data_IF_434811288761
#
_entry.id   IF_434811288761
#
_cell.length_a   1.000
_cell.length_b   1.000
_cell.length_c   1.000
_cell.angle_alpha   90.00
_cell.angle_beta   90.00
_cell.angle_gamma   90.00
#
_symmetry.space_group_name_H-M   'P 1'
#
loop_
_entity.id
_entity.type
_entity.pdbx_description
1 polymer ?
#
# COMPACT_ATOMS: atom_id res chain seq x y z
N UNK A 1 -11.83 -14.06 9.50
CA UNK A 1 -11.36 -13.57 8.08
C UNK A 1 -12.14 -12.69 7.58
N UNK A 2 -12.06 -11.60 6.87
CA UNK A 2 -12.80 -10.99 6.11
C UNK A 2 -12.70 -11.80 4.28
N UNK A 3 -13.51 -11.94 4.09
CA UNK A 3 -13.48 -12.31 2.00
C UNK A 3 -14.59 -11.82 1.74
N UNK A 4 -14.13 -10.66 0.74
CA UNK A 4 -15.30 -9.62 -0.03
C UNK A 4 -14.37 -8.58 -1.01
N UNK A 5 -15.55 -8.81 -2.28
CA UNK A 5 -15.08 -7.80 -3.16
C UNK A 5 -15.99 -6.61 -3.51
N UNK A 6 -17.29 -7.10 -2.82
CA UNK A 6 -17.72 -5.52 -3.13
C UNK A 6 -18.12 -4.41 -1.27
N UNK A 7 -18.68 -3.33 -1.88
CA UNK A 7 -18.63 -2.38 -0.53
C UNK A 7 -20.11 -2.77 0.53
N UNK A 8 -20.99 -3.59 -0.46
CA UNK A 8 -22.01 -4.24 0.68
C UNK A 8 -21.58 -5.51 1.17
N UNK A 9 -20.46 -5.96 0.71
CA UNK A 9 -19.63 -7.10 1.65
C UNK A 9 -19.02 -6.65 2.77
N UNK A 10 -18.14 -5.97 2.72
CA UNK A 10 -17.44 -5.62 3.60
C UNK A 10 -18.24 -4.35 4.61
N UNK A 11 -19.53 -3.26 4.49
CA UNK A 11 -20.44 -3.03 5.19
C UNK A 11 -21.59 -3.89 5.90
N UNK A 12 -21.21 -4.83 5.60
CA UNK A 12 -22.19 -6.29 6.39
C UNK A 12 -21.25 -6.90 7.42
N UNK A 13 -19.71 -7.04 7.13
CA UNK A 13 -18.80 -7.96 8.25
C UNK A 13 -18.27 -6.51 9.06
N UNK A 14 -17.80 -5.16 8.37
CA UNK A 14 -17.93 -4.28 9.28
C UNK A 14 -19.12 -3.25 9.74
N UNK A 15 -19.54 -3.50 10.60
CA UNK A 15 -21.23 -2.73 11.10
C UNK A 15 -20.17 -1.46 11.81
N UNK A 16 -19.48 -1.55 12.52
CA UNK A 16 -19.19 -0.19 13.87
C UNK A 16 -17.30 -0.90 14.23
N UNK A 17 -17.29 0.26 14.79
CA UNK A 17 -15.50 0.85 15.64
C UNK A 17 -15.36 -0.91 15.63
N UNK A 18 -16.06 -1.36 16.99
CA UNK A 18 -16.16 -2.95 17.59
C UNK A 18 -15.34 -3.66 16.75
N UNK A 19 -15.90 -3.76 15.78
CA UNK A 19 -16.26 -5.25 14.57
C UNK A 19 -14.53 -4.76 13.96
N UNK A 20 -14.14 -3.85 14.00
CA UNK A 20 -12.75 -3.24 13.18
C UNK A 20 -11.49 -3.63 14.41
N UNK A 21 -12.24 -3.21 15.68
CA UNK A 21 -11.09 -3.16 17.16
C UNK A 21 -11.06 -4.74 17.08
N UNK A 22 -12.18 -5.54 16.95
CA UNK A 22 -11.79 -7.04 17.34
C UNK A 22 -11.00 -8.07 16.13
N UNK A 23 -11.30 -7.49 14.92
CA UNK A 23 -10.53 -7.76 13.68
C UNK A 23 -9.45 -7.45 13.82
N UNK A 24 -8.81 -6.25 14.17
CA UNK A 24 -7.72 -5.69 14.55
C UNK A 24 -6.81 -6.57 15.37
N UNK A 25 -7.71 -6.80 16.47
CA UNK A 25 -7.13 -7.86 17.94
C UNK A 25 -6.95 -9.28 17.01
N UNK A 26 -7.66 -10.01 16.41
CA UNK A 26 -7.62 -11.46 16.22
C UNK A 26 -6.07 -11.14 15.08
N UNK A 27 -6.04 -10.05 13.94
CA UNK A 27 -4.64 -9.73 13.51
C UNK A 27 -3.17 -9.77 13.96
N UNK A 28 -3.66 -9.16 15.09
CA UNK A 28 -1.93 -8.47 15.48
C UNK A 28 -1.30 -9.52 16.59
N UNK A 29 -2.58 -10.44 17.22
CA UNK A 29 -2.09 -11.68 17.83
C UNK A 29 -2.29 -13.08 17.28
N UNK A 30 -2.91 -12.79 16.11
CA UNK A 30 -2.90 -14.13 15.67
C UNK A 30 -1.49 -15.51 15.90
N UNK A 31 -0.93 -15.12 16.04
CA UNK A 31 0.48 -16.14 16.36
C UNK A 31 0.89 -15.80 17.50
N UNK A 32 -0.06 -15.71 18.21
CA UNK A 32 0.58 -15.68 20.06
C UNK A 32 0.73 -14.04 20.39
N UNK A 33 0.63 -14.14 21.71
CA UNK A 33 0.67 -12.32 22.34
C UNK A 33 2.36 -12.62 22.67
N UNK A 34 2.73 -11.60 22.89
CA UNK A 34 4.32 -11.49 23.04
C UNK A 34 4.45 -9.76 23.26
N UNK A 35 4.93 -9.59 24.64
CA UNK A 35 5.00 -8.55 25.28
C UNK A 35 5.69 -7.58 24.40
N UNK A 36 5.75 -6.15 24.02
CA UNK A 36 6.77 -5.29 23.50
C UNK A 36 7.95 -4.78 24.30
N UNK A 37 7.95 -4.66 25.78
CA UNK A 37 8.57 -4.36 26.85
C UNK A 37 9.43 -5.59 27.47
N UNK A 38 8.65 -7.30 27.20
CA UNK A 38 9.38 -7.85 28.63
C UNK A 38 9.65 -9.37 27.49
N UNK A 39 8.81 -9.38 26.19
CA UNK A 39 8.83 -10.24 25.55
C UNK A 39 7.70 -11.63 26.10
N UNK A 40 6.98 -11.84 27.36
CA UNK A 40 6.74 -12.70 27.88
C UNK A 40 5.26 -12.84 26.75
N UNK A 41 4.68 -14.58 27.05
CA UNK A 41 3.78 -14.73 26.09
C UNK A 41 2.79 -14.87 26.52
N UNK A 42 1.84 -14.48 27.90
CA UNK A 42 0.78 -14.22 28.64
C UNK A 42 0.73 -12.94 29.23
N UNK A 43 -0.91 -12.80 28.76
CA UNK A 43 -1.64 -11.56 29.09
C UNK A 43 -2.71 -12.08 29.62
N UNK A 44 -3.20 -10.63 30.73
CA UNK A 44 -4.82 -10.65 31.30
C UNK A 44 -5.71 -9.72 30.40
N UNK A 45 -6.57 -9.75 30.51
CA UNK A 45 -7.70 -8.43 29.93
C UNK A 45 -6.90 -7.50 30.74
N UNK A 46 -6.87 -5.98 29.22
CA UNK A 46 -6.34 -4.99 29.65
C UNK A 46 -7.25 -4.24 30.14
N UNK A 47 -7.38 -2.82 30.77
CA UNK A 47 -8.14 -1.59 31.18
C UNK A 47 -9.35 -1.36 30.46
N UNK A 48 -9.33 -2.31 29.01
CA UNK A 48 -10.67 -1.70 27.93
C UNK A 48 -10.43 -3.43 26.76
N UNK A 49 -11.91 -3.22 26.51
CA UNK A 49 -12.39 -4.16 26.15
C UNK A 49 -11.29 -4.81 24.29
N UNK A 50 -10.52 -4.21 24.47
CA UNK A 50 -9.69 -4.01 23.24
C UNK A 50 -8.07 -3.75 23.69
N UNK A 51 -7.87 -4.03 24.92
CA UNK A 51 -6.25 -3.94 25.12
C UNK A 51 -5.80 -4.76 26.09
N UNK A 52 -4.98 -5.22 25.75
CA UNK A 52 -4.07 -6.55 26.67
C UNK A 52 -3.26 -5.83 27.53
N UNK A 53 -3.09 -6.65 28.65
CA UNK A 53 -2.14 -6.34 30.15
C UNK A 53 -1.50 -7.53 29.58
N UNK A 54 0.12 -7.25 29.87
CA UNK A 54 0.80 -7.93 30.18
C UNK A 54 1.20 -8.91 31.54
N UNK A 55 1.11 -10.07 32.02
CA UNK A 55 1.00 -10.46 33.31
C UNK A 55 2.67 -10.34 34.30
N UNK A 56 3.95 -9.92 33.28
CA UNK A 56 5.07 -9.86 34.02
C UNK A 56 5.07 -8.51 34.65
N UNK A 57 4.77 -7.42 33.46
CA UNK A 57 5.41 -6.40 33.64
C UNK A 57 4.40 -5.30 33.44
N UNK A 58 2.77 -5.87 33.42
CA UNK A 58 1.71 -4.65 33.84
C UNK A 58 1.55 -3.84 32.52
N UNK A 59 2.31 -3.90 31.22
CA UNK A 59 2.19 -3.23 30.15
C UNK A 59 1.16 -3.76 29.88
N UNK A 60 0.36 -2.33 29.17
CA UNK A 60 -1.00 -2.26 28.42
C UNK A 60 -0.62 -2.03 27.16
N UNK A 61 -1.55 -2.63 26.18
CA UNK A 61 -0.97 -2.62 25.05
C UNK A 61 -2.66 -2.75 24.14
N UNK A 62 -2.72 -1.32 23.54
CA UNK A 62 -3.60 -1.58 22.97
C UNK A 62 -3.88 -2.27 21.51
N UNK A 63 -4.81 -2.55 20.75
CA UNK A 63 -4.99 -3.41 19.51
C UNK A 63 -4.12 -2.09 18.36
N UNK A 64 -4.57 -1.00 18.36
CA UNK A 64 -3.87 -0.29 17.25
C UNK A 64 -2.23 0.54 17.77
N UNK A 65 -1.80 0.14 18.69
CA UNK A 65 -0.20 0.38 19.53
C UNK A 65 0.53 -0.42 18.47
N UNK A 66 1.71 0.23 18.69
CA UNK A 66 2.32 -0.83 17.51
C UNK A 66 1.96 -1.35 15.75
N UNK A 67 1.29 -0.52 15.41
CA UNK A 67 0.67 -0.75 14.13
C UNK A 67 0.48 0.63 13.46
N UNK A 68 0.29 0.12 11.83
CA UNK A 68 -0.21 1.36 11.14
C UNK A 68 -1.68 2.20 11.55
N UNK A 69 -2.42 1.23 12.18
CA UNK A 69 -3.52 2.06 12.71
C UNK A 69 -3.10 3.09 14.26
N UNK A 70 -1.75 3.07 14.81
CA UNK A 70 -1.31 3.62 15.88
C UNK A 70 -1.71 5.13 15.41
N UNK A 71 -1.74 6.14 16.54
CA UNK A 71 -2.34 7.73 16.39
C UNK A 71 -3.34 8.06 15.23
N UNK A 72 -3.97 7.36 14.55
CA UNK A 72 -4.80 7.92 13.53
C UNK A 72 -5.96 8.33 14.29
N UNK A 73 -6.23 9.76 13.86
CA UNK A 73 -7.05 10.06 14.54
C UNK A 73 -8.74 10.12 13.13
N UNK A 74 -8.74 8.60 12.44
CA UNK A 74 -9.86 8.68 11.77
C UNK A 74 -10.79 7.53 12.64
N UNK A 75 -11.71 7.99 11.95
CA UNK A 75 -13.11 6.41 12.95
C UNK A 75 -12.39 5.18 12.07
N UNK A 76 -11.99 3.89 12.67
CA UNK A 76 -11.52 3.06 12.20
C UNK A 76 -12.55 2.06 11.11
N UNK A 77 -13.45 2.39 11.00
CA UNK A 77 -14.13 1.88 10.16
C UNK A 77 -14.07 2.72 8.74
N UNK A 78 -14.20 4.12 9.22
CA UNK A 78 -13.48 4.69 7.77
C UNK A 78 -11.92 4.33 7.06
N UNK A 79 -10.91 4.49 8.18
CA UNK A 79 -9.50 3.77 7.67
C UNK A 79 -10.08 2.56 7.24
N UNK A 80 -10.60 1.17 7.68
CA UNK A 80 -10.93 0.06 7.16
C UNK A 80 -11.27 0.09 5.82
N UNK A 81 -12.55 0.69 5.53
CA UNK A 81 -12.93 1.04 4.18
C UNK A 81 -12.52 1.90 2.87
N UNK A 82 -11.23 2.48 3.47
CA UNK A 82 -10.56 3.48 2.72
C UNK A 82 -9.29 2.04 1.92
N UNK A 83 -8.45 1.25 3.17
CA UNK A 83 -8.22 0.25 3.26
C UNK A 83 -8.53 -1.03 1.88
N UNK A 84 -9.48 -1.23 1.83
CA UNK A 84 -10.15 -1.72 1.21
C UNK A 84 -10.63 -1.50 -0.07
N UNK A 85 -10.89 -0.03 -0.51
CA UNK A 85 -10.90 0.71 -1.91
C UNK A 85 -9.34 0.54 -2.29
N UNK A 86 -8.63 0.90 -1.54
CA UNK A 86 -6.82 1.15 -1.89
C UNK A 86 -6.47 -0.06 -2.76
N UNK A 87 -7.05 -1.21 -1.55
CA UNK A 87 -6.93 -2.79 -2.17
C UNK A 87 -7.29 -3.49 -3.75
N UNK A 88 -8.82 -2.31 -3.55
CA UNK A 88 -9.28 -3.02 -4.75
C UNK A 88 -8.72 -1.88 -6.20
N UNK A 89 -9.24 -2.97 -7.45
CA UNK A 89 -8.68 -3.04 -8.29
C UNK A 89 -8.22 -1.66 -8.74
N UNK A 90 -9.36 -0.56 -8.87
CA UNK A 90 -10.01 0.43 -9.34
C UNK A 90 -9.10 1.93 -8.76
N UNK A 91 -8.75 1.40 -7.25
CA UNK A 91 -8.66 2.11 -6.41
C UNK A 91 -8.89 3.65 -6.58
N UNK A 92 -8.45 4.81 -5.74
CA UNK A 92 -9.03 6.48 -5.84
C UNK A 92 -8.16 6.78 -5.49
N UNK A 93 -8.23 8.35 -6.53
CA UNK A 93 -7.05 9.18 -5.87
C UNK A 93 -7.72 9.90 -4.02
N UNK A 94 -6.73 10.48 -3.40
CA UNK A 94 -6.58 11.00 -2.50
C UNK A 94 -7.74 12.11 -2.84
N UNK A 95 -8.35 12.79 -3.84
CA UNK A 95 -8.98 13.80 -3.56
C UNK A 95 -10.58 13.26 -3.61
N UNK A 96 -10.87 12.34 -4.43
CA UNK A 96 -11.73 11.20 -4.47
C UNK A 96 -12.30 10.70 -3.00
N UNK A 97 -11.04 9.99 -2.38
CA UNK A 97 -11.06 9.71 -1.16
C UNK A 97 -11.33 10.66 0.00
N UNK A 98 -11.36 11.84 -0.21
CA UNK A 98 -11.56 12.96 0.54
C UNK A 98 -13.12 13.24 0.34
N UNK A 99 -13.64 13.25 -0.89
CA UNK A 99 -15.32 13.39 -0.99
C UNK A 99 -15.85 12.28 -0.45
N UNK A 100 -15.60 10.62 -1.14
CA UNK A 100 -16.37 9.71 -0.60
C UNK A 100 -16.45 9.53 0.80
N UNK A 101 -15.26 9.88 1.64
CA UNK A 101 -15.37 9.68 3.06
C UNK A 101 -15.85 10.92 3.83
N UNK A 102 -16.04 11.97 3.46
CA UNK A 102 -16.16 13.72 3.78
C UNK A 102 -15.11 13.74 4.97
N UNK A 103 -13.98 13.75 4.54
CA UNK A 103 -12.38 14.17 4.85
C UNK A 103 -11.60 15.33 4.42
N UNK A 104 -10.59 15.78 5.42
CA UNK A 104 -9.72 16.52 4.87
C UNK A 104 -8.95 15.82 3.45
N UNK A 105 -8.48 16.55 2.64
CA UNK A 105 -7.92 15.51 1.55
C UNK A 105 -6.55 15.23 1.56
N UNK A 106 -6.12 16.09 3.01
CA UNK A 106 -4.66 16.03 3.46
C UNK A 106 -4.93 14.95 4.03
N UNK A 107 -5.67 14.46 5.10
CA UNK A 107 -6.31 13.24 5.96
C UNK A 107 -6.03 12.18 5.11
N UNK A 108 -6.75 12.09 3.79
CA UNK A 108 -6.88 11.27 2.62
C UNK A 108 -5.41 10.86 2.20
N UNK A 109 -4.96 11.59 2.28
CA UNK A 109 -3.62 11.71 1.45
C UNK A 109 -3.11 10.93 2.61
N UNK A 110 -2.81 11.23 3.40
CA UNK A 110 -1.52 10.95 4.70
C UNK A 110 -2.12 9.19 5.13
N UNK A 111 -3.28 8.68 5.24
CA UNK A 111 -3.50 7.69 5.52
C UNK A 111 -3.64 6.57 4.17
N UNK A 112 -3.58 7.17 3.07
CA UNK A 112 -3.29 6.64 1.74
C UNK A 112 -2.02 6.09 1.85
N UNK A 113 -1.04 7.00 1.77
CA UNK A 113 0.71 6.61 2.08
C UNK A 113 0.70 6.12 3.28
N UNK A 114 0.34 6.18 4.02
CA UNK A 114 0.24 5.50 5.24
C UNK A 114 0.04 3.73 4.76
N UNK A 115 -1.05 3.41 4.01
CA UNK A 115 -1.64 2.28 3.80
C UNK A 115 -0.04 1.46 2.63
N UNK A 116 -0.19 2.93 1.75
CA UNK A 116 0.94 2.18 1.10
C UNK A 116 2.15 1.79 1.34
N UNK A 117 2.54 2.52 2.42
CA UNK A 117 4.11 2.30 3.12
C UNK A 117 3.73 0.76 3.96
N UNK A 118 2.14 0.26 4.29
CA UNK A 118 2.61 -1.24 5.07
C UNK A 118 2.57 -2.40 3.83
N UNK A 119 2.38 -1.83 2.74
CA UNK A 119 2.72 -2.97 1.58
C UNK A 119 4.39 -2.96 1.62
N UNK A 120 4.21 -4.54 2.01
CA UNK A 120 5.67 -5.38 1.80
C UNK A 120 6.91 -4.95 0.31
N UNK A 121 7.81 -4.30 0.54
CA UNK A 121 8.55 -4.31 -0.61
C UNK A 121 8.84 -5.84 -1.11
N UNK A 122 8.57 -6.03 -1.86
CA UNK A 122 9.48 -7.62 -2.33
C UNK A 122 10.47 -7.25 -2.70
N UNK A 123 11.64 -8.33 -1.97
CA UNK A 123 12.99 -7.57 -1.59
C UNK A 123 13.75 -8.55 -2.88
N UNK A 124 13.76 -7.72 -4.06
CA UNK A 124 14.87 -8.11 -5.23
C UNK A 124 16.25 -8.65 -4.93
N UNK A 125 16.43 -9.06 -4.41
CA UNK A 125 17.92 -9.46 -3.83
C UNK A 125 17.85 -11.02 -3.79
N UNK A 126 16.56 -11.31 -3.39
CA UNK A 126 16.05 -12.75 -3.27
C UNK A 126 15.52 -13.64 -4.41
N UNK A 127 15.71 -12.27 -5.69
CA UNK A 127 15.10 -12.92 -6.99
C UNK A 127 16.46 -13.53 -7.49
N UNK A 128 16.18 -14.71 -8.05
CA UNK A 128 17.71 -15.79 -8.69
C UNK A 128 17.59 -15.02 -9.97
N UNK A 129 16.81 -14.75 -10.91
CA UNK A 129 17.02 -14.33 -12.36
C UNK A 129 16.00 -13.05 -12.71
N UNK A 130 17.40 -11.86 -12.36
CA UNK A 130 17.11 -10.50 -12.58
C UNK A 130 17.07 -10.17 -14.08
N UNK A 131 15.76 -10.31 -14.52
CA UNK A 131 15.60 -10.21 -16.16
C UNK A 131 15.21 -7.64 -15.73
N UNK A 132 16.63 -7.19 -15.58
CA UNK A 132 16.80 -6.25 -15.92
C UNK A 132 15.90 -5.37 -16.81
N UNK A 133 14.65 -4.91 -16.84
CA UNK A 133 14.15 -4.41 -18.23
C UNK A 133 14.32 -3.19 -17.88
N UNK A 134 15.02 -2.40 -18.55
CA UNK A 134 15.11 -0.49 -18.50
C UNK A 134 13.66 -0.42 -19.18
N UNK A 135 12.67 0.77 -18.46
CA UNK A 135 11.03 0.49 -18.45
C UNK A 135 11.35 2.36 -18.86
N UNK A 136 10.68 2.68 -20.25
CA UNK A 136 10.02 4.17 -20.45
C UNK A 136 9.39 4.00 -19.50
N UNK A 137 9.86 5.98 -19.35
CA UNK A 137 9.46 6.62 -17.84
C UNK A 137 8.45 6.59 -17.94
N UNK A 138 8.01 7.05 -16.17
CA UNK A 138 6.84 6.83 -15.69
C UNK A 138 7.05 8.30 -15.50
N UNK A 139 5.56 8.70 -16.07
CA UNK A 139 5.19 10.11 -16.42
C UNK A 139 4.73 10.52 -15.20
N UNK A 140 5.62 11.66 -14.19
CA UNK A 140 5.65 12.44 -13.08
C UNK A 140 4.92 13.73 -13.48
N UNK A 141 4.04 14.18 -12.47
CA UNK A 141 3.43 15.49 -12.68
C UNK A 141 3.84 16.29 -11.72
N UNK A 142 4.58 17.44 -12.04
CA UNK A 142 5.48 18.32 -11.33
C UNK A 142 5.01 19.52 -11.27
N UNK A 143 4.77 20.41 -10.02
CA UNK A 143 4.62 21.99 -10.31
C UNK A 143 5.91 22.75 -9.80
N UNK A 144 6.70 23.12 -10.80
CA UNK A 144 7.75 24.24 -10.94
C UNK A 144 7.87 24.75 -12.14
N UNK A 145 7.99 26.11 -11.89
CA UNK A 145 8.46 26.69 -13.40
C UNK A 145 9.25 26.21 -14.46
N UNK A 146 8.67 25.64 -15.74
CA UNK A 146 8.98 25.08 -16.81
C UNK A 146 9.14 23.29 -16.47
N UNK A 147 8.54 22.64 -15.42
CA UNK A 147 8.12 21.51 -15.26
C UNK A 147 7.19 20.89 -15.62
N UNK A 148 6.00 21.77 -16.04
CA UNK A 148 4.78 21.13 -16.16
C UNK A 148 4.81 20.15 -17.13
N UNK A 149 4.93 19.26 -17.03
CA UNK A 149 4.54 18.15 -18.09
C UNK A 149 4.42 16.77 -17.52
N UNK A 150 4.65 15.78 -18.06
CA UNK A 150 4.85 14.65 -18.47
C UNK A 150 6.68 14.13 -18.01
N UNK A 151 6.96 13.74 -16.93
CA UNK A 151 8.41 13.20 -17.60
C UNK A 151 8.91 11.33 -17.58
N UNK A 152 10.17 11.46 -17.74
CA UNK A 152 10.22 9.84 -17.73
C UNK A 152 11.28 9.53 -16.52
N UNK A 153 11.03 8.54 -15.94
CA UNK A 153 11.47 8.37 -15.44
C UNK A 153 11.76 6.45 -15.29
N UNK A 154 12.90 6.20 -15.09
CA UNK A 154 13.77 4.57 -15.03
C UNK A 154 13.46 3.91 -14.43
N UNK A 155 12.46 2.93 -14.02
CA UNK A 155 12.24 1.63 -13.31
C UNK A 155 12.58 0.30 -13.63
N UNK A 156 13.66 -0.59 -12.90
CA UNK A 156 13.77 -1.86 -12.96
C UNK A 156 12.29 -2.90 -12.60
N UNK A 157 11.83 -3.62 -13.25
CA UNK A 157 11.13 -4.70 -12.63
C UNK A 157 11.79 -6.13 -12.14
N UNK A 158 11.60 -6.99 -11.29
CA UNK A 158 12.79 -8.15 -11.67
C UNK A 158 10.86 -9.30 -11.16
N UNK A 159 11.12 -10.58 -11.68
CA UNK A 159 9.87 -11.40 -11.77
C UNK A 159 10.51 -12.51 -10.65
N UNK A 160 9.36 -12.65 -9.53
CA UNK A 160 9.96 -14.32 -9.11
C UNK A 160 8.60 -15.27 -10.02
N UNK A 161 9.13 -16.43 -10.16
CA UNK A 161 8.14 -17.92 -9.86
C UNK A 161 8.37 -18.43 -8.79
N UNK A 162 7.53 -18.10 -8.27
CA UNK A 162 7.55 -19.35 -6.86
C UNK A 162 5.96 -20.34 -7.68
N UNK A 163 6.79 -21.40 -6.92
CA UNK A 163 6.28 -23.07 -6.96
C UNK A 163 4.71 -22.93 -6.89
N UNK A 164 3.82 -22.81 -7.70
CA UNK A 164 1.85 -23.51 -7.19
C UNK A 164 1.39 -21.86 -7.67
N UNK A 165 2.36 -20.63 -7.69
CA UNK A 165 1.57 -19.38 -8.15
C UNK A 165 1.64 -19.31 -9.72
N UNK A 166 0.58 -19.31 -10.42
CA UNK A 166 -0.04 -19.01 -11.38
C UNK A 166 0.92 -17.89 -12.63
N UNK A 167 0.84 -16.57 -11.88
CA UNK A 167 1.74 -15.73 -12.24
C UNK A 167 3.00 -15.12 -11.36
N UNK A 168 3.90 -14.44 -12.49
CA UNK A 168 5.11 -14.37 -11.96
C UNK A 168 4.64 -12.54 -11.06
N UNK A 169 5.18 -12.63 -9.38
CA UNK A 169 5.07 -11.38 -8.63
C UNK A 169 6.49 -10.39 -9.37
N UNK A 170 5.53 -9.30 -9.38
CA UNK A 170 6.31 -8.58 -10.18
C UNK A 170 6.72 -7.53 -9.21
N UNK A 171 8.36 -7.19 -8.66
CA UNK A 171 9.02 -6.88 -7.75
C UNK A 171 9.88 -5.72 -8.38
N UNK A 172 10.02 -4.57 -7.54
CA UNK A 172 10.81 -3.57 -8.15
C UNK A 172 12.06 -3.79 -7.60
N UNK A 173 13.69 -3.46 -8.01
CA UNK A 173 14.62 -3.29 -7.59
C UNK A 173 15.39 -1.87 -7.10
N UNK A 174 14.58 -0.86 -7.24
CA UNK A 174 14.80 0.73 -6.79
C UNK A 174 14.95 1.21 -8.41
N UNK A 175 14.46 2.67 -8.37
CA UNK A 175 14.39 3.36 -8.62
C UNK A 175 16.23 4.32 -8.19
N UNK A 176 16.76 3.89 -9.03
CA UNK A 176 18.46 4.42 -9.12
C UNK A 176 17.85 5.99 -8.44
N UNK A 177 18.54 6.69 -7.64
CA UNK A 177 18.57 8.00 -7.77
C UNK A 177 19.49 8.72 -8.55
N UNK A 178 19.34 9.89 -8.67
CA UNK A 178 20.41 10.84 -9.67
C UNK A 178 20.51 10.91 -11.39
N UNK A 179 19.32 10.48 -11.52
CA UNK A 179 19.41 11.57 -12.61
C UNK A 179 19.46 13.30 -12.25
N UNK A 180 20.10 14.00 -12.56
CA UNK A 180 20.29 15.07 -12.00
C UNK A 180 19.46 15.78 -12.82
N UNK A 181 18.84 17.31 -12.23
CA UNK A 181 17.80 18.17 -12.30
C UNK A 181 17.51 18.64 -13.99
N UNK A 182 18.77 18.09 -14.74
CA UNK A 182 19.30 18.66 -16.14
C UNK A 182 18.96 17.28 -17.42
N UNK A 183 18.83 16.35 -16.59
CA UNK A 183 19.11 15.08 -17.91
C UNK A 183 17.65 14.50 -18.31
N UNK A 184 16.66 15.02 -18.51
CA UNK A 184 15.18 14.94 -18.46
C UNK A 184 15.32 14.49 -20.12
N UNK A 185 14.61 13.05 -19.96
CA UNK A 185 14.49 12.56 -21.13
C UNK A 185 13.00 12.34 -21.79
N UNK A 186 13.10 12.85 -23.20
CA UNK A 186 11.60 13.12 -23.79
C UNK A 186 10.74 11.75 -23.74
N UNK A 187 9.78 12.07 -23.86
CA UNK A 187 8.47 11.35 -23.40
C UNK A 187 8.12 10.69 -24.76
N UNK A 188 7.87 8.85 -24.66
CA UNK A 188 7.59 8.43 -25.94
C UNK A 188 6.05 8.34 -26.20
N UNK A 189 5.46 9.32 -25.45
CA UNK A 189 3.84 9.61 -25.91
C UNK A 189 4.15 10.64 -26.53
N UNK A 190 3.48 10.04 -28.02
CA UNK A 190 3.33 11.02 -29.34
C UNK A 190 1.89 11.36 -29.52
N UNK A 191 1.17 11.87 -29.58
CA UNK A 191 -0.26 11.98 -30.13
C UNK A 191 -0.94 11.18 -29.40
N UNK A 192 -0.45 10.82 -28.28
CA UNK A 192 -1.91 10.18 -27.12
C UNK A 192 -1.28 8.80 -27.64
N UNK A 193 -0.84 8.08 -27.98
CA UNK A 193 0.43 6.90 -28.73
C UNK A 193 1.77 6.91 -27.99
N UNK A 194 2.06 5.88 -27.38
CA UNK A 194 3.44 5.57 -27.15
C UNK A 194 4.12 4.37 -28.30
N UNK A 195 5.20 4.89 -28.36
CA UNK A 195 5.67 4.57 -29.88
C UNK A 195 7.23 4.32 -29.41
N UNK A 196 7.17 3.57 -28.26
CA UNK A 196 8.52 2.73 -27.59
C UNK A 196 8.78 1.56 -28.31
N UNK A 197 9.96 1.31 -28.11
CA UNK A 197 11.10 0.15 -28.63
C UNK A 197 10.36 -1.15 -27.26
N UNK A 198 9.91 -2.14 -28.00
CA UNK A 198 8.93 -3.16 -27.05
C UNK A 198 8.58 -2.92 -25.64
N UNK A 199 7.16 -2.92 -25.91
CA UNK A 199 5.99 -2.14 -25.10
C UNK A 199 5.68 -3.38 -24.04
N UNK A 200 6.43 -3.45 -22.54
CA UNK A 200 6.32 -4.25 -21.55
C UNK A 200 4.11 -4.09 -21.38
N UNK A 201 3.60 -4.98 -21.34
CA UNK A 201 2.02 -4.78 -21.53
C UNK A 201 2.06 -4.13 -19.95
N UNK A 202 2.68 -4.75 -18.81
CA UNK A 202 2.62 -4.61 -17.29
C UNK A 202 2.59 -2.70 -16.73
N UNK A 203 3.77 -2.49 -17.89
CA UNK A 203 4.35 -1.13 -18.05
C UNK A 203 3.32 -0.58 -18.32
N UNK A 204 2.89 -0.90 -19.48
CA UNK A 204 1.40 0.20 -20.10
C UNK A 204 0.36 -0.15 -18.96
N UNK A 205 -0.12 -0.91 -18.47
CA UNK A 205 -1.18 -0.79 -17.11
C UNK A 205 -1.20 -0.35 -16.34
N UNK A 206 0.45 0.02 -15.74
CA UNK A 206 0.76 0.99 -14.71
C UNK A 206 0.84 2.52 -15.05
N UNK A 207 1.55 2.45 -15.95
CA UNK A 207 1.26 4.22 -16.80
C UNK A 207 -0.29 4.64 -16.55
N UNK A 208 -1.30 3.53 -17.42
CA UNK A 208 -2.58 4.13 -17.61
C UNK A 208 -3.60 3.76 -16.25
N UNK A 209 -3.35 3.02 -15.28
CA UNK A 209 -3.53 2.84 -13.81
C UNK A 209 -3.00 4.33 -13.14
N UNK A 210 -1.70 4.92 -13.27
CA UNK A 210 -0.80 5.69 -12.57
C UNK A 210 -1.26 6.93 -12.73
N UNK A 211 -2.06 7.83 -14.49
CA UNK A 211 -2.89 8.81 -14.72
C UNK A 211 -4.28 8.32 -14.13
N UNK A 212 -4.83 7.49 -14.59
CA UNK A 212 -6.33 7.53 -14.51
C UNK A 212 -6.43 7.59 -12.55
N UNK A 213 -5.27 7.10 -11.68
CA UNK A 213 -5.79 7.10 -10.37
C UNK A 213 -5.37 8.72 -9.42
N UNK A 214 -4.63 9.02 -10.04
CA UNK A 214 -3.95 9.91 -9.24
C UNK A 214 -3.45 11.29 -10.25
N UNK A 215 -4.42 12.11 -9.61
CA UNK A 215 -3.94 13.34 -10.37
C UNK A 215 -2.97 14.28 -10.18
N UNK A 216 -2.31 13.81 -9.26
CA UNK A 216 -0.38 14.44 -8.88
C UNK A 216 0.57 13.33 -8.83
N UNK A 217 1.54 13.17 -9.48
CA UNK A 217 2.74 12.02 -9.05
C UNK A 217 3.46 12.84 -8.83
N UNK A 218 4.54 12.49 -8.08
CA UNK A 218 6.22 12.94 -7.78
C UNK A 218 7.05 11.53 -7.53
N UNK A 219 8.25 11.82 -7.77
CA UNK A 219 9.32 11.12 -8.07
C UNK A 219 9.59 10.37 -6.67
N UNK A 220 9.23 11.26 -5.24
CA UNK A 220 9.64 10.87 -3.96
C UNK A 220 8.59 9.96 -3.79
N UNK A 221 7.35 9.60 -4.26
CA UNK A 221 6.03 8.43 -3.68
C UNK A 221 6.34 7.55 -4.89
N UNK A 222 7.61 7.44 -6.05
CA UNK A 222 7.34 6.57 -7.23
C UNK A 222 7.40 4.94 -6.37
N UNK A 223 8.36 4.49 -5.61
CA UNK A 223 8.21 3.49 -4.89
C UNK A 223 6.47 2.76 -4.15
N UNK A 224 6.17 3.93 -3.54
CA UNK A 224 5.04 3.54 -2.80
C UNK A 224 3.87 3.87 -4.49
N UNK A 225 3.45 4.00 -5.29
CA UNK A 225 2.57 4.10 -6.31
C UNK A 225 2.89 2.59 -6.68
N UNK A 226 3.92 2.17 -7.15
CA UNK A 226 4.44 0.89 -7.59
C UNK A 226 4.20 -0.24 -6.79
N UNK A 227 4.32 -0.08 -5.99
CA UNK A 227 3.97 -0.83 -4.26
C UNK A 227 2.59 -1.47 -4.45
N UNK A 228 1.79 -0.28 -4.53
CA UNK A 228 0.22 -0.36 -4.83
C UNK A 228 -0.33 -0.90 -5.93
N UNK A 229 -0.18 -0.52 -7.15
CA UNK A 229 0.01 -1.54 -8.30
C UNK A 229 0.10 -2.66 -8.28
N UNK A 230 1.61 -3.06 -7.93
CA UNK A 230 1.73 -5.02 -8.00
C UNK A 230 0.75 -5.56 -6.83
N UNK A 231 0.96 -4.76 -5.48
CA UNK A 231 -0.18 -5.65 -4.74
C UNK A 231 -1.31 -6.10 -5.51
N UNK A 232 -2.14 -4.92 -5.81
CA UNK A 232 -3.21 -4.99 -6.39
C UNK A 232 -3.55 -5.88 -7.63
N UNK A 233 -2.41 -5.79 -8.22
CA UNK A 233 -1.90 -6.64 -10.00
C UNK A 233 -1.86 -8.38 -9.17
N UNK A 234 -0.76 -8.61 -8.13
CA UNK A 234 -0.50 -9.97 -7.38
C UNK A 234 -1.86 -10.38 -6.42
N UNK A 235 -2.91 -9.84 -6.30
CA UNK A 235 -3.61 -10.16 -6.01
C UNK A 235 -4.87 -10.30 -6.63
N UNK A 236 -5.27 -9.69 -7.92
CA UNK A 236 -6.00 -9.81 -8.78
C UNK A 236 -7.02 -11.24 -9.17
N UNK A 237 -5.52 -12.41 -8.82
CA UNK A 237 -6.71 -13.75 -8.79
C UNK A 237 -7.38 -14.19 -7.08
N UNK A 238 -7.37 -13.50 -6.34
CA UNK A 238 -8.13 -13.36 -5.08
C UNK A 238 -8.34 -11.94 -4.35
N UNK A 239 -8.99 -11.48 -5.08
CA UNK A 239 -9.69 -10.07 -5.02
C UNK A 239 -10.33 -10.25 -4.10
N UNK A 240 -10.86 -11.31 -2.90
CA UNK A 240 -11.85 -11.46 -2.12
C UNK A 240 -10.74 -11.36 -1.00
N UNK A 241 -9.28 -11.44 -0.83
CA UNK A 241 -8.65 -11.83 0.12
C UNK A 241 -7.78 -10.22 0.13
N UNK A 242 -7.58 -9.54 -0.54
CA UNK A 242 -6.74 -8.44 -0.61
C UNK A 242 -6.99 -7.34 -0.04
N UNK A 243 -8.17 -6.78 0.98
CA UNK A 243 -8.20 -6.39 2.14
C UNK A 243 -7.81 -6.73 3.17
N UNK A 244 -7.87 -8.51 3.33
CA UNK A 244 -7.25 -9.09 4.49
C UNK A 244 -5.72 -8.86 4.88
N UNK A 245 -5.61 -9.18 3.47
CA UNK A 245 -4.05 -8.91 3.50
C UNK A 245 -3.51 -7.76 3.82
N UNK A 246 -3.85 -7.00 3.30
CA UNK A 246 -3.19 -5.46 3.51
C UNK A 246 -3.63 -5.16 4.89
N UNK A 247 -4.86 -5.43 5.56
CA UNK A 247 -5.19 -5.19 6.34
C UNK A 247 -4.10 -5.91 7.76
N UNK A 248 -3.78 -7.41 7.48
CA UNK A 248 -3.03 -7.84 8.11
C UNK A 248 -0.98 -7.53 8.11
N UNK A 249 -1.05 -7.51 6.94
CA UNK A 249 0.24 -6.02 6.72
C UNK A 249 0.41 -5.08 7.64
N UNK A 250 -0.77 -4.14 7.77
CA UNK A 250 -0.89 -2.92 8.45
C UNK A 250 -1.60 -2.90 10.09
N UNK A 251 -1.63 -4.16 10.47
CA UNK A 251 -1.37 -4.85 11.65
C UNK A 251 -0.22 -5.48 12.61
N UNK A 252 0.40 -5.83 11.73
CA UNK A 252 1.86 -6.47 11.90
C UNK A 252 3.15 -5.64 12.42
N UNK A 253 3.18 -4.54 11.54
CA UNK A 253 4.46 -3.90 11.36
C UNK A 253 4.33 -2.53 12.43
N UNK A 254 4.50 -1.90 12.64
CA UNK A 254 5.10 -0.39 13.22
C UNK A 254 5.50 0.29 11.69
N UNK A 255 5.02 1.56 11.19
CA UNK A 255 5.80 2.26 10.33
C UNK A 255 7.03 2.75 11.10
N UNK A 256 8.23 2.59 10.47
CA UNK A 256 9.33 3.55 11.08
C UNK A 256 9.04 5.23 10.56
N UNK A 257 9.14 5.74 11.80
CA UNK A 257 8.95 6.82 11.87
C UNK A 257 8.29 8.02 11.27
N UNK A 258 7.30 8.28 10.92
CA UNK A 258 6.69 9.41 9.55
C UNK A 258 7.20 10.69 10.09
N UNK A 259 8.12 10.81 9.18
CA UNK A 259 8.51 12.52 9.00
C UNK A 259 7.31 13.22 8.35
#
# INVERSE_FOLDING_TARGET
>A
MFKGVSTKQFDNFFRCEDDCRKYLFDLKWRKGYSCRRCSHGEYWKGRTKFHTRCKKCDYNESVSANTFFEGIKLPLLKAFKMAFIISAKKGMSSVDLAIEFEINQKSAWLFATKVRKAIPFYDSSKVRSKVRRIIDGIILSHRRENCNGLQKVEVSLCQKAEAGVKKPQVCIAGSEPDIKDDDFLQCDLVHGSYEGLDPDIRIWNFKAWLTGTHHHCSLKYSNSYLKEFFFRQNNSSRKDLACHHLLSFMAAVKPAKCI
#
